data_IF_703621269163
#
_entry.id   IF_703621269163
#
_cell.length_a   1.000
_cell.length_b   1.000
_cell.length_c   1.000
_cell.angle_alpha   90.00
_cell.angle_beta   90.00
_cell.angle_gamma   90.00
#
_symmetry.space_group_name_H-M   'P 1'
#
loop_
_entity.id
_entity.type
_entity.pdbx_description
1 polymer ?
#
# COMPACT_ATOMS: atom_id res chain seq x y z
N UNK A 1 -18.91 0.42 -9.10
CA UNK A 1 -18.78 -0.90 -9.57
C UNK A 1 -17.70 -1.23 -9.01
N UNK A 2 -18.16 -2.52 -7.92
CA UNK A 2 -17.29 -3.01 -6.26
C UNK A 2 -16.07 -3.40 -7.70
N UNK A 3 -14.59 -3.03 -6.88
CA UNK A 3 -13.35 -3.16 -7.83
C UNK A 3 -12.79 -4.14 -6.92
N UNK A 4 -12.64 -4.12 -5.60
CA UNK A 4 -12.43 -4.72 -4.45
C UNK A 4 -13.50 -5.43 -3.00
N UNK A 5 -13.51 -6.44 -3.05
CA UNK A 5 -14.27 -6.79 -1.89
C UNK A 5 -13.51 -7.74 -1.12
N UNK A 6 -14.10 -7.36 0.20
CA UNK A 6 -13.40 -8.50 1.24
C UNK A 6 -14.77 -8.59 2.14
N UNK A 7 -14.91 -9.71 2.66
CA UNK A 7 -15.97 -10.30 3.25
C UNK A 7 -15.14 -11.25 4.29
N UNK A 8 -15.69 -11.03 5.74
CA UNK A 8 -15.45 -11.57 6.62
C UNK A 8 -14.13 -12.15 7.25
N UNK A 9 -13.21 -11.26 6.29
CA UNK A 9 -11.97 -11.80 6.18
C UNK A 9 -11.32 -12.32 7.65
N UNK A 10 -10.96 -13.42 7.98
CA UNK A 10 -10.35 -14.02 9.37
C UNK A 10 -8.63 -14.22 8.47
N UNK A 11 -7.80 -14.03 9.27
CA UNK A 11 -6.46 -14.45 9.62
C UNK A 11 -6.00 -14.93 11.04
N UNK A 12 -5.73 -16.31 11.11
CA UNK A 12 -4.79 -16.71 12.20
C UNK A 12 -3.49 -17.61 11.65
N UNK A 13 -2.58 -16.77 12.93
CA UNK A 13 -1.45 -17.58 12.48
C UNK A 13 -1.01 -18.99 13.40
N UNK A 14 -0.66 -19.60 13.33
CA UNK A 14 0.38 -21.41 13.87
C UNK A 14 -0.74 -21.64 14.36
N UNK A 15 0.12 -22.63 15.33
CA UNK A 15 -0.44 -24.30 16.04
C UNK A 15 -1.73 -23.58 17.06
N UNK A 16 -1.51 -22.76 17.62
CA UNK A 16 -1.65 -21.40 18.15
C UNK A 16 -3.14 -20.49 18.14
N UNK A 17 -3.45 -20.50 17.19
CA UNK A 17 -4.41 -19.70 16.08
C UNK A 17 -4.69 -18.38 16.24
N UNK A 18 -3.23 -18.04 16.54
CA UNK A 18 -3.32 -16.98 17.24
C UNK A 18 -4.17 -15.89 15.62
N UNK A 19 -4.80 -14.78 16.21
CA UNK A 19 -6.16 -14.29 15.65
C UNK A 19 -5.36 -12.71 15.27
N UNK A 20 -5.00 -12.09 14.29
CA UNK A 20 -4.55 -11.09 13.45
C UNK A 20 -5.28 -10.29 12.64
N UNK A 21 -6.50 -10.93 12.06
CA UNK A 21 -7.71 -10.49 11.44
C UNK A 21 -8.80 -11.20 11.49
N UNK A 22 -9.93 -10.51 12.35
CA UNK A 22 -11.04 -10.88 12.62
C UNK A 22 -12.20 -10.67 12.13
N UNK A 23 -13.27 -10.83 11.18
CA UNK A 23 -14.05 -10.66 10.67
C UNK A 23 -14.40 -9.07 9.70
N UNK A 24 -13.19 -9.39 9.44
CA UNK A 24 -12.87 -7.38 8.45
C UNK A 24 -13.57 -7.55 6.94
N UNK A 25 -14.36 -6.32 6.91
CA UNK A 25 -15.42 -6.34 5.70
C UNK A 25 -15.37 -5.00 5.58
N UNK A 26 -15.04 -4.74 3.92
CA UNK A 26 -15.26 -3.33 3.11
C UNK A 26 -15.20 -3.71 1.65
N UNK A 27 -15.35 -2.88 0.64
CA UNK A 27 -15.59 -2.54 -0.26
C UNK A 27 -14.48 -1.34 -0.56
N UNK A 28 -14.12 -1.40 -1.93
CA UNK A 28 -13.58 0.10 -2.97
C UNK A 28 -14.06 -0.45 -4.15
N UNK A 29 -14.63 1.10 -4.68
CA UNK A 29 -15.41 0.97 -6.39
C UNK A 29 -13.88 1.53 -6.70
N UNK A 30 -13.71 1.70 -8.18
CA UNK A 30 -12.46 2.53 -9.06
C UNK A 30 -12.56 3.83 -9.01
N UNK A 31 -11.60 4.02 -8.45
CA UNK A 31 -10.88 5.52 -7.84
C UNK A 31 -11.33 5.94 -6.41
N UNK A 32 -11.90 5.06 -5.51
CA UNK A 32 -12.24 5.01 -4.26
C UNK A 32 -10.92 4.80 -3.38
N UNK A 33 -10.70 5.68 -2.54
CA UNK A 33 -9.60 5.02 -1.47
C UNK A 33 -9.86 5.22 0.05
N UNK A 34 -9.76 3.98 0.19
CA UNK A 34 -9.93 4.25 1.93
C UNK A 34 -8.92 4.00 2.68
N UNK A 35 -9.07 4.72 4.11
CA UNK A 35 -7.52 4.63 4.78
C UNK A 35 -7.80 3.83 5.49
N UNK A 36 -7.11 2.59 6.20
CA UNK A 36 -7.08 1.75 7.62
C UNK A 36 -5.80 2.56 8.48
N UNK A 37 -6.42 2.99 9.56
CA UNK A 37 -5.46 3.61 10.51
C UNK A 37 -6.03 2.45 11.89
N UNK A 38 -4.55 2.59 12.97
CA UNK A 38 -4.69 2.07 13.77
C UNK A 38 -3.20 1.45 14.50
N UNK A 39 -3.18 1.25 15.63
CA UNK A 39 -1.81 0.80 16.41
C UNK A 39 -1.31 -0.43 15.87
N UNK A 40 0.42 -0.33 15.83
CA UNK A 40 1.11 -1.37 15.80
C UNK A 40 0.18 -2.79 16.13
N UNK A 41 0.69 -3.42 15.01
CA UNK A 41 -0.20 -5.00 15.52
C UNK A 41 -1.48 -5.40 15.31
N UNK A 42 -2.60 -4.34 15.09
CA UNK A 42 -3.92 -4.18 14.80
C UNK A 42 -4.33 -5.06 13.59
N UNK A 43 -3.69 -5.97 12.96
CA UNK A 43 -3.65 -6.26 11.74
C UNK A 43 -3.90 -5.42 10.54
N UNK A 44 -3.35 -4.29 10.64
CA UNK A 44 -3.61 -3.52 8.75
C UNK A 44 -2.67 -4.28 8.02
N UNK A 45 -1.20 -4.46 7.62
CA UNK A 45 -0.55 -5.01 7.01
C UNK A 45 -0.78 -6.42 6.61
N UNK A 46 -1.47 -7.19 7.64
CA UNK A 46 -1.63 -8.33 7.41
C UNK A 46 -2.83 -8.31 6.85
N UNK A 47 -3.82 -7.57 6.64
CA UNK A 47 -5.05 -7.36 5.54
C UNK A 47 -4.64 -7.41 4.26
N UNK A 48 -3.34 -6.12 3.77
CA UNK A 48 -2.66 -5.98 2.61
C UNK A 48 -2.12 -7.38 1.96
N UNK A 49 -1.51 -8.17 3.00
CA UNK A 49 -0.43 -9.43 2.43
C UNK A 49 -1.53 -10.59 2.20
N UNK A 50 -2.95 -10.03 3.17
CA UNK A 50 -3.75 -11.14 2.71
C UNK A 50 -4.81 -11.42 1.09
N UNK A 51 -4.75 -9.99 0.65
CA UNK A 51 -5.77 -9.73 -0.68
C UNK A 51 -4.53 -9.95 -2.00
N UNK A 52 -2.94 -9.46 -1.41
CA UNK A 52 -1.73 -10.41 -2.23
C UNK A 52 -1.69 -11.68 -2.28
N UNK A 53 -1.53 -12.74 -0.91
CA UNK A 53 -2.19 -13.94 -1.05
C UNK A 53 -0.48 -13.78 -0.73
N UNK A 54 0.61 -12.98 -0.19
CA UNK A 54 1.44 -12.88 0.43
C UNK A 54 1.88 -13.55 2.19
N UNK A 55 1.20 -13.88 2.87
CA UNK A 55 0.80 -14.72 4.30
C UNK A 55 1.61 -15.92 3.65
N UNK A 56 2.59 -16.15 5.09
CA UNK A 56 3.13 -17.65 4.93
C UNK A 56 2.46 -18.79 5.19
N UNK A 57 2.68 -20.03 4.59
CA UNK A 57 1.87 -21.35 4.33
C UNK A 57 1.13 -21.62 5.77
N UNK A 58 1.63 -20.99 6.58
CA UNK A 58 1.22 -21.61 8.15
C UNK A 58 0.03 -20.42 8.58
N UNK A 59 -0.43 -19.54 7.70
CA UNK A 59 -1.20 -18.90 7.96
C UNK A 59 -2.79 -19.86 7.76
N UNK A 60 -3.73 -19.52 8.26
CA UNK A 60 -4.61 -19.99 7.85
C UNK A 60 -5.58 -18.41 7.74
N UNK A 61 -6.35 -18.40 6.39
CA UNK A 61 -7.28 -17.23 5.45
C UNK A 61 -8.75 -17.89 5.97
N UNK A 62 -9.46 -17.01 6.09
CA UNK A 62 -10.76 -17.47 5.77
C UNK A 62 -12.02 -16.14 4.77
N UNK A 63 -12.97 -16.54 5.24
CA UNK A 63 -13.78 -15.02 4.50
C UNK A 63 -13.77 -15.20 2.83
N UNK A 64 -14.09 -14.43 2.40
CA UNK A 64 -13.71 -13.90 0.91
C UNK A 64 -12.89 -12.35 0.03
N UNK A 65 -12.28 -12.95 -0.45
CA UNK A 65 -11.77 -11.15 -0.80
C UNK A 65 -12.12 -11.60 -2.81
N UNK A 66 -12.31 -10.23 -3.28
CA UNK A 66 -12.63 -10.41 -4.40
C UNK A 66 -12.19 -9.03 -5.04
N UNK A 67 -11.54 -9.45 -6.34
CA UNK A 67 -10.87 -8.46 -7.49
C UNK A 67 -11.69 -8.74 -8.78
N UNK A 68 -12.85 -7.56 -9.05
CA UNK A 68 -13.38 -7.42 -9.84
C UNK A 68 -14.41 -8.75 -10.00
N UNK A 69 -14.64 -9.56 -9.14
CA UNK A 69 -15.83 -10.41 -8.56
C UNK A 69 -15.04 -11.85 -8.46
N UNK A 70 -13.44 -11.73 -9.33
CA UNK A 70 -12.98 -12.96 -8.79
C UNK A 70 -11.84 -13.24 -7.81
N UNK A 71 -12.51 -14.32 -7.23
CA UNK A 71 -12.31 -15.09 -6.03
C UNK A 71 -11.12 -15.09 -5.54
N UNK A 72 -10.18 -14.49 -4.46
CA UNK A 72 -8.48 -14.72 -4.65
C UNK A 72 -8.48 -15.66 -3.43
N UNK A 73 -8.94 -16.33 -2.33
CA UNK A 73 -8.67 -17.11 -1.42
C UNK A 73 -8.52 -18.37 -2.20
N UNK A 74 -7.38 -18.82 -1.71
CA UNK A 74 -6.99 -20.23 -2.28
C UNK A 74 -6.62 -20.26 -3.78
N UNK A 75 -6.61 -19.27 -4.13
CA UNK A 75 -6.47 -19.35 -5.97
C UNK A 75 -4.33 -19.96 -5.65
N UNK A 76 -4.49 -20.36 -6.69
CA UNK A 76 -2.85 -21.09 -7.15
C UNK A 76 -2.12 -20.09 -7.51
N UNK A 77 -0.71 -20.33 -6.77
CA UNK A 77 0.67 -19.34 -6.72
C UNK A 77 0.79 -18.88 -8.17
N UNK A 78 0.55 -19.57 -9.39
CA UNK A 78 0.67 -18.89 -10.93
C UNK A 78 -0.22 -18.07 -11.16
N UNK A 79 -1.74 -18.15 -10.20
CA UNK A 79 -2.29 -17.32 -10.26
C UNK A 79 -2.55 -15.91 -9.94
N UNK A 80 -1.57 -15.78 -8.80
CA UNK A 80 -1.69 -14.60 -7.81
C UNK A 80 -0.39 -14.09 -8.41
N UNK A 81 0.79 -14.57 -9.12
CA UNK A 81 2.13 -14.62 -10.07
C UNK A 81 1.56 -13.52 -11.37
N UNK A 82 0.40 -13.59 -11.85
CA UNK A 82 -0.23 -12.99 -13.03
C UNK A 82 -0.74 -11.44 -12.63
N UNK A 83 -1.20 -11.52 -11.33
CA UNK A 83 -2.31 -10.66 -10.91
C UNK A 83 -0.71 -9.25 -10.11
N UNK A 84 0.15 -9.86 -9.19
CA UNK A 84 0.59 -8.93 -8.41
C UNK A 84 1.91 -8.19 -9.64
N UNK A 85 1.57 -7.38 -9.41
CA UNK A 85 2.78 -6.20 -10.43
C UNK A 85 2.06 -5.41 -11.31
N UNK A 86 0.99 -6.67 -11.78
CA UNK A 86 0.19 -5.83 -13.14
C UNK A 86 -1.43 -5.51 -12.78
N UNK A 87 -2.27 -6.33 -11.88
CA UNK A 87 -3.60 -5.86 -11.56
C UNK A 87 -3.50 -5.34 -9.93
N UNK A 88 -2.43 -6.12 -9.40
CA UNK A 88 -2.47 -5.64 -7.65
C UNK A 88 -0.84 -4.95 -7.35
N UNK A 89 -0.82 -4.24 -6.95
CA UNK A 89 0.60 -4.19 -6.67
C UNK A 89 0.87 -3.13 -5.21
N UNK A 90 1.77 -3.46 -4.25
CA UNK A 90 2.10 -3.14 -3.03
C UNK A 90 3.79 -1.88 -2.64
N UNK A 91 3.22 -1.00 -2.35
CA UNK A 91 4.37 0.15 -2.13
C UNK A 91 4.26 -0.53 -0.61
N UNK A 92 5.57 -0.43 -0.70
CA UNK A 92 5.83 -1.24 1.03
C UNK A 92 6.34 -0.40 2.20
N UNK A 93 6.53 -0.34 3.14
CA UNK A 93 6.86 0.34 4.82
C UNK A 93 8.26 0.97 4.44
N UNK A 94 9.67 -0.38 3.67
CA UNK A 94 10.98 -0.30 4.57
C UNK A 94 11.50 0.03 2.77
N UNK A 95 12.34 0.86 2.39
CA UNK A 95 12.63 1.23 0.82
C UNK A 95 13.73 0.35 0.95
N UNK A 96 14.44 0.04 2.08
CA UNK A 96 15.66 -0.84 1.96
C UNK A 96 15.62 -2.14 1.81
N UNK A 97 15.05 -2.72 2.37
CA UNK A 97 14.38 -3.84 2.47
C UNK A 97 13.70 -4.54 0.82
N UNK A 98 13.02 -3.44 0.61
CA UNK A 98 12.14 -4.00 -0.90
C UNK A 98 13.26 -3.52 -2.14
N UNK A 99 14.50 -3.09 -2.40
CA UNK A 99 15.17 -3.06 -2.88
C UNK A 99 16.33 -3.52 -2.88
N UNK A 100 16.83 -4.42 -3.99
CA UNK A 100 18.24 -5.21 -4.01
C UNK A 100 19.27 -4.42 -4.38
N UNK A 101 19.81 -4.51 -3.23
CA UNK A 101 21.17 -3.87 -2.71
C UNK A 101 22.62 -3.59 -3.63
N UNK A 102 22.65 -4.92 -4.50
CA UNK A 102 23.32 -5.47 -5.68
C UNK A 102 22.39 -5.15 -7.04
N UNK A 103 21.79 -4.30 -7.30
CA UNK A 103 21.32 -4.14 -8.46
C UNK A 103 20.93 -3.14 -8.79
N UNK A 104 21.09 -2.06 -9.84
CA UNK A 104 21.40 -0.90 -10.74
C UNK A 104 19.58 -0.77 -10.37
N UNK A 105 19.50 0.15 -10.01
CA UNK A 105 17.63 0.90 -9.85
C UNK A 105 16.90 0.45 -11.41
N UNK A 106 17.62 0.86 -12.73
CA UNK A 106 17.03 1.34 -13.98
C UNK A 106 16.79 -0.42 -14.07
N UNK A 107 17.10 -1.58 -13.86
CA UNK A 107 17.20 -2.78 -13.52
C UNK A 107 16.11 -3.41 -13.05
N UNK A 108 15.53 -3.07 -11.72
CA UNK A 108 14.81 -3.33 -10.90
C UNK A 108 13.65 -2.93 -11.19
N UNK A 109 13.35 -1.51 -11.68
CA UNK A 109 12.35 -1.31 -12.08
C UNK A 109 12.09 -1.76 -13.96
N UNK A 110 12.88 -1.91 -14.35
CA UNK A 110 12.67 -2.89 -15.28
C UNK A 110 12.19 -4.23 -15.72
N UNK A 111 12.90 -5.00 -14.92
CA UNK A 111 12.34 -6.51 -14.40
C UNK A 111 10.56 -6.56 -14.39
N UNK A 112 10.24 -5.09 -13.04
CA UNK A 112 9.12 -5.74 -12.69
C UNK A 112 8.23 -5.36 -14.53
N UNK A 113 8.56 -4.66 -15.21
CA UNK A 113 8.40 -3.98 -16.63
C UNK A 113 8.06 -5.67 -17.28
N UNK A 114 9.15 -5.80 -17.62
CA UNK A 114 9.15 -7.13 -18.28
C UNK A 114 8.53 -8.54 -17.64
N UNK A 115 8.54 -8.68 -16.47
CA UNK A 115 7.76 -9.57 -16.52
C UNK A 115 6.19 -10.00 -16.72
N UNK A 116 5.57 -8.96 -16.90
CA UNK A 116 4.02 -8.68 -17.29
C UNK A 116 3.80 -8.07 -18.83
N UNK A 117 4.93 -7.65 -19.46
CA UNK A 117 4.96 -7.45 -20.93
C UNK A 117 6.41 -8.55 -21.83
N UNK A 118 6.06 -8.79 -22.69
CA UNK A 118 6.91 -9.88 -23.59
C UNK A 118 7.92 -9.33 -23.92
N UNK A 119 9.33 -9.39 -23.19
CA UNK A 119 10.55 -9.53 -23.41
C UNK A 119 10.94 -7.54 -23.01
N UNK A 120 12.00 -7.87 -22.59
CA UNK A 120 13.09 -6.87 -22.45
C UNK A 120 13.28 -6.40 -23.66
N UNK A 121 13.65 -5.11 -23.84
CA UNK A 121 13.62 -4.02 -25.13
C UNK A 121 13.91 -2.75 -24.87
N UNK A 122 14.18 -1.61 -26.07
CA UNK A 122 14.25 -0.87 -25.73
C UNK A 122 12.97 0.69 -25.20
N UNK A 123 11.85 -0.13 -25.32
CA UNK A 123 10.82 0.12 -24.86
C UNK A 123 10.67 0.07 -23.47
N UNK A 124 11.56 -1.09 -22.88
CA UNK A 124 11.10 -1.21 -21.36
C UNK A 124 12.26 -0.11 -20.66
N UNK A 125 13.22 -0.08 -21.46
CA UNK A 125 14.19 1.39 -20.78
C UNK A 125 13.51 2.54 -21.05
N UNK A 126 12.75 3.04 -22.14
CA UNK A 126 11.80 4.55 -22.13
C UNK A 126 10.93 4.47 -21.12
N UNK A 127 10.09 2.99 -21.03
CA UNK A 127 9.12 3.18 -20.08
C UNK A 127 9.72 3.53 -18.34
N UNK A 128 11.04 2.91 -18.40
CA UNK A 128 11.84 2.91 -16.66
C UNK A 128 11.94 4.13 -16.61
N UNK A 129 12.68 4.79 -17.69
CA UNK A 129 13.25 6.57 -17.65
C UNK A 129 11.57 7.49 -17.52
N UNK A 130 10.61 7.03 -18.33
CA UNK A 130 9.23 7.53 -17.86
C UNK A 130 8.72 7.87 -16.30
N UNK A 131 8.96 6.51 -15.88
CA UNK A 131 8.54 6.27 -14.32
C UNK A 131 9.31 6.80 -13.80
N UNK A 132 10.28 7.11 -13.80
CA UNK A 132 11.46 7.67 -12.83
C UNK A 132 11.32 9.36 -12.92
N UNK A 133 10.97 9.75 -14.20
CA UNK A 133 10.69 11.09 -14.60
C UNK A 133 9.15 11.73 -13.52
N UNK A 134 8.25 10.69 -13.68
CA UNK A 134 6.91 11.00 -13.13
C UNK A 134 6.92 10.86 -12.20
N UNK A 135 7.80 10.13 -11.27
CA UNK A 135 7.69 10.06 -9.84
C UNK A 135 8.22 11.14 -8.98
N UNK A 136 9.17 12.24 -9.93
CA UNK A 136 9.74 13.45 -9.90
C UNK A 136 11.12 12.95 -9.32
N UNK A 137 12.34 12.29 -10.02
CA UNK A 137 13.74 11.92 -10.08
C UNK A 137 14.02 12.69 -10.89
N UNK A 138 14.76 13.48 -10.60
CA UNK A 138 15.80 14.57 -11.33
C UNK A 138 16.69 13.65 -12.09
N UNK A 139 17.34 13.83 -13.32
CA UNK A 139 18.44 13.08 -13.89
C UNK A 139 17.89 11.56 -14.01
N UNK A 140 17.10 11.51 -14.28
CA UNK A 140 16.52 9.83 -14.29
C UNK A 140 17.42 9.13 -15.11
N UNK A 141 18.25 9.39 -15.94
CA UNK A 141 19.47 8.41 -16.52
C UNK A 141 20.26 8.08 -15.74
N UNK A 142 21.49 8.97 -14.65
CA UNK A 142 21.82 9.07 -13.94
C UNK A 142 21.69 7.80 -12.92
N UNK A 143 20.30 8.13 -12.22
CA UNK A 143 19.41 7.57 -11.46
C UNK A 143 19.35 5.99 -11.65
N UNK A 144 18.83 5.87 -12.87
CA UNK A 144 18.78 4.39 -13.45
C UNK A 144 19.79 3.27 -13.37
N UNK A 145 20.84 4.20 -13.40
CA UNK A 145 22.40 3.32 -13.45
C UNK A 145 23.06 3.31 -11.81
N UNK A 146 22.20 4.22 -11.11
CA UNK A 146 22.53 4.01 -9.63
C UNK A 146 22.10 3.02 -8.81
N UNK A 147 22.82 2.55 -7.70
CA UNK A 147 22.06 1.72 -6.92
C UNK A 147 21.93 2.01 -5.67
N UNK A 148 21.11 1.25 -4.89
CA UNK A 148 19.74 2.39 -4.05
C UNK A 148 20.71 2.72 -2.74
N UNK A 149 22.00 2.07 -2.55
CA UNK A 149 22.66 3.02 -1.51
C UNK A 149 23.37 4.44 -1.84
N UNK A 150 23.19 4.64 -3.09
CA UNK A 150 23.49 5.76 -3.57
C UNK A 150 22.60 6.67 -3.76
N UNK A 151 21.05 6.52 -3.09
CA UNK A 151 20.01 7.42 -2.89
C UNK A 151 19.71 7.69 -1.49
N UNK A 152 19.08 8.69 -1.92
CA UNK A 152 18.36 9.47 -0.76
C UNK A 152 16.99 8.72 0.03
N UNK A 153 16.78 8.98 1.06
CA UNK A 153 15.68 7.77 1.81
C UNK A 153 14.32 8.19 0.70
N UNK A 154 14.16 9.92 0.28
CA UNK A 154 13.11 10.10 -0.27
C UNK A 154 13.29 9.91 -2.10
N UNK A 155 14.25 9.24 -2.46
CA UNK A 155 14.61 9.13 -3.95
C UNK A 155 14.16 7.61 -4.03
N UNK A 156 14.83 6.56 -3.20
CA UNK A 156 14.16 5.36 -2.58
C UNK A 156 12.76 5.04 -2.76
N UNK A 157 12.26 5.93 -1.87
CA UNK A 157 10.68 5.58 -1.85
C UNK A 157 10.03 5.96 -3.03
N UNK A 158 10.33 6.72 -4.09
CA UNK A 158 9.96 7.39 -5.24
C UNK A 158 10.60 5.92 -6.29
N UNK A 159 11.30 5.43 -6.55
CA UNK A 159 11.96 4.23 -7.18
C UNK A 159 10.87 2.98 -6.81
N UNK A 160 10.61 3.08 -5.13
CA UNK A 160 9.19 2.57 -4.89
C UNK A 160 7.93 2.24 -5.47
N UNK A 161 7.54 3.56 -5.19
CA UNK A 161 6.39 3.82 -6.22
C UNK A 161 6.47 4.05 -7.72
N UNK A 162 7.31 4.47 -8.42
CA UNK A 162 7.63 3.72 -9.87
C UNK A 162 7.69 2.37 -10.23
N UNK A 163 8.46 1.68 -9.72
CA UNK A 163 8.16 0.19 -9.57
C UNK A 163 6.47 -0.31 -9.62
N UNK A 164 6.17 0.33 -8.11
CA UNK A 164 4.96 -0.25 -7.72
C UNK A 164 3.94 0.18 -8.92
N UNK A 165 4.04 1.04 -9.46
CA UNK A 165 3.17 2.15 -10.39
C UNK A 165 3.04 1.63 -12.21
N UNK A 166 4.26 1.04 -12.45
CA UNK A 166 4.69 0.99 -13.95
C UNK A 166 4.24 0.50 -14.59
N UNK A 167 3.41 -0.97 -14.18
CA UNK A 167 2.02 -1.72 -15.49
C UNK A 167 0.66 -1.06 -14.84
N UNK A 168 1.01 -0.24 -14.31
CA UNK A 168 -0.82 0.73 -14.04
C UNK A 168 -1.39 -0.29 -13.48
N UNK A 169 -1.44 -0.67 -12.37
CA UNK A 169 -2.27 -1.50 -11.51
C UNK A 169 -3.17 -1.02 -10.64
N UNK A 170 -5.06 -1.90 -11.12
CA UNK A 170 -6.17 -1.20 -10.77
C UNK A 170 -6.02 -1.60 -9.39
N UNK A 171 -5.68 -1.65 -8.49
CA UNK A 171 -5.61 -1.70 -6.98
C UNK A 171 -3.98 -1.44 -6.38
N UNK A 172 -4.00 -0.47 -6.11
CA UNK A 172 -3.03 0.16 -5.38
C UNK A 172 -2.61 -0.17 -3.18
N UNK A 173 -1.84 -1.22 -2.78
CA UNK A 173 -1.83 -0.88 -1.54
C UNK A 173 -0.96 -0.18 -0.93
N UNK A 174 -0.75 0.33 -0.33
CA UNK A 174 0.00 1.44 0.38
C UNK A 174 0.21 1.25 2.14
N UNK A 175 1.43 0.62 2.57
CA UNK A 175 1.49 -0.03 3.65
C UNK A 175 2.68 1.04 4.20
N UNK A 176 1.88 1.98 4.68
CA UNK A 176 2.66 3.27 5.45
C UNK A 176 3.81 3.76 4.48
N UNK A 177 3.38 4.43 3.41
CA UNK A 177 4.50 4.90 1.91
C UNK A 177 5.32 5.81 2.82
N UNK A 178 5.36 6.55 3.56
CA UNK A 178 6.12 7.53 3.92
C UNK A 178 6.78 7.38 5.27
N UNK A 179 6.76 6.39 5.63
CA UNK A 179 7.19 5.86 7.45
C UNK A 179 8.45 6.47 7.06
N UNK A 180 9.83 7.26 8.24
CA UNK A 180 10.79 7.52 7.84
C UNK A 180 11.74 8.24 6.97
N UNK A 181 10.30 9.14 6.46
CA UNK A 181 10.73 10.64 5.60
C UNK A 181 10.49 12.04 6.58
N UNK A 182 11.73 12.83 6.10
CA UNK A 182 11.34 13.82 7.02
C UNK A 182 9.94 14.78 6.50
N UNK A 183 9.15 15.65 6.96
CA UNK A 183 8.00 16.49 6.54
C UNK A 183 7.96 17.06 5.47
N UNK A 184 8.83 17.45 4.59
CA UNK A 184 8.74 18.31 3.94
C UNK A 184 8.75 17.00 2.21
N UNK A 185 10.02 15.70 2.37
CA UNK A 185 9.44 15.14 1.35
C UNK A 185 8.37 13.46 1.81
N UNK A 186 7.97 13.68 3.03
CA UNK A 186 6.69 13.32 3.17
C UNK A 186 5.87 13.51 2.42
N UNK A 187 5.03 14.85 2.24
CA UNK A 187 4.00 15.79 1.40
C UNK A 187 4.47 15.78 0.24
N UNK A 188 5.76 15.87 -0.02
CA UNK A 188 5.69 15.75 -1.84
C UNK A 188 5.62 13.99 -2.20
N UNK A 189 5.98 13.08 -1.47
CA UNK A 189 5.30 11.57 -1.94
C UNK A 189 3.84 11.83 -2.01
N UNK A 190 3.19 12.31 -0.86
CA UNK A 190 1.74 11.73 -0.37
C UNK A 190 1.24 12.57 -1.62
N UNK A 191 1.74 14.20 -1.92
CA UNK A 191 1.16 14.79 -3.59
C UNK A 191 0.94 13.69 -4.82
N UNK A 192 2.46 12.86 -5.05
CA UNK A 192 3.04 12.24 -5.88
C UNK A 192 1.15 11.11 -5.67
N UNK A 193 1.37 10.59 -5.19
CA UNK A 193 0.55 9.41 -4.85
C UNK A 193 -0.85 9.90 -4.97
N UNK A 194 -1.57 11.16 -4.61
CA UNK A 194 -2.58 12.08 -4.70
C UNK A 194 -2.66 12.02 -6.57
N UNK A 195 -2.22 11.89 -7.03
CA UNK A 195 -1.78 12.39 -8.11
C UNK A 195 -2.23 11.22 -8.99
N UNK A 196 -1.20 9.99 -8.80
CA UNK A 196 -1.09 8.76 -9.51
C UNK A 196 -2.49 7.98 -9.22
N UNK A 197 -3.00 7.86 -8.07
CA UNK A 197 -3.67 7.08 -7.59
C UNK A 197 -5.13 7.80 -7.62
N UNK A 198 -5.35 9.00 -8.47
CA UNK A 198 -7.31 9.26 -8.46
C UNK A 198 -7.78 8.29 -9.07
N UNK A 199 -7.73 7.55 -10.16
CA UNK A 199 -8.63 7.15 -10.41
C UNK A 199 -8.18 5.26 -10.47
N UNK A 200 -7.38 5.22 -9.43
CA UNK A 200 -7.28 3.48 -9.14
C UNK A 200 -7.50 3.24 -7.44
N UNK A 201 -8.35 1.95 -7.77
CA UNK A 201 -8.67 2.01 -6.13
C UNK A 201 -7.57 1.75 -5.09
N UNK A 202 -7.29 1.88 -4.01
CA UNK A 202 -6.19 2.25 -2.98
C UNK A 202 -6.84 2.05 -1.63
N UNK A 203 -6.18 1.27 -0.79
CA UNK A 203 -5.97 0.70 0.09
C UNK A 203 -4.76 1.44 0.71
N UNK A 204 -4.58 2.44 1.91
CA UNK A 204 -4.05 3.20 2.20
C UNK A 204 -3.55 2.99 3.90
N UNK A 205 -2.60 2.21 4.25
CA UNK A 205 -2.49 1.99 5.73
C UNK A 205 -1.69 2.44 6.21
N UNK A 206 -2.11 3.42 7.42
CA UNK A 206 -0.81 4.33 8.17
C UNK A 206 -1.35 4.41 9.66
N UNK A 207 -0.38 4.75 10.82
CA UNK A 207 -0.73 4.95 12.32
C UNK A 207 -0.85 6.49 12.23
N UNK A 208 -0.84 7.15 11.05
CA UNK A 208 -0.73 8.37 11.24
C UNK A 208 -1.95 9.00 10.42
N UNK A 209 -2.70 9.61 11.07
CA UNK A 209 -4.19 10.34 10.70
C UNK A 209 -4.35 11.37 9.93
N UNK A 210 -3.23 12.59 10.18
CA UNK A 210 -2.52 13.40 9.47
C UNK A 210 -2.70 12.81 7.76
N UNK A 211 -1.59 12.07 7.51
CA UNK A 211 -1.27 11.21 6.38
C UNK A 211 -2.52 10.82 5.61
N UNK A 212 -3.47 9.60 6.35
CA UNK A 212 -5.04 9.25 5.65
C UNK A 212 -5.44 10.68 5.35
N UNK A 213 -5.89 11.59 6.13
CA UNK A 213 -7.08 12.93 6.00
C UNK A 213 -6.02 13.19 4.74
N UNK A 214 -4.91 13.77 4.32
CA UNK A 214 -4.14 14.01 3.32
C UNK A 214 -4.70 13.23 1.70
N UNK A 215 -5.15 11.73 1.81
CA UNK A 215 -4.95 11.17 0.72
C UNK A 215 -6.52 10.68 0.63
N UNK A 216 -7.18 10.07 1.60
CA UNK A 216 -8.35 9.28 1.64
C UNK A 216 -9.06 10.35 2.00
N UNK A 217 -10.43 9.91 1.56
CA UNK A 217 -11.59 10.13 2.08
C UNK A 217 -12.74 9.17 3.02
N UNK A 218 -12.58 8.31 2.95
CA UNK A 218 -13.08 6.76 4.00
C UNK A 218 -12.19 6.62 4.68
N UNK A 219 -12.06 6.36 5.91
CA UNK A 219 -11.65 6.10 6.51
C UNK A 219 -12.16 4.48 7.29
N UNK A 220 -11.42 3.66 8.07
CA UNK A 220 -11.52 2.79 8.81
C UNK A 220 -10.68 2.88 9.56
N UNK A 221 -10.82 2.49 11.41
CA UNK A 221 -10.25 1.88 12.54
C UNK A 221 -10.61 0.46 12.80
N UNK A 222 -9.12 0.44 12.46
CA UNK A 222 -8.82 -1.00 12.91
C UNK A 222 -8.40 -1.12 14.67
N UNK A 223 -8.63 -2.11 15.32
CA UNK A 223 -8.44 -2.69 16.63
C UNK A 223 -8.24 -4.14 16.86
N UNK A 224 -7.52 -4.82 17.27
CA UNK A 224 -7.40 -6.17 17.61
C UNK A 224 -8.05 -7.11 16.42
N UNK A 225 -7.34 -6.94 15.40
CA UNK A 225 -7.99 -8.02 14.20
C UNK A 225 -8.99 -6.83 13.59
N UNK A 226 -9.95 -6.06 14.44
CA UNK A 226 -11.55 -5.07 13.60
C UNK A 226 -11.67 -4.17 13.50
N UNK A 227 -12.40 -4.03 12.53
CA UNK A 227 -12.87 -2.52 12.19
C UNK A 227 -13.78 -2.12 13.38
N UNK A 228 -13.28 -1.32 14.20
CA UNK A 228 -14.37 -1.08 15.36
C UNK A 228 -14.74 0.74 14.71
N UNK A 229 -14.81 0.90 13.50
CA UNK A 229 -15.98 2.78 13.19
C UNK A 229 -14.80 2.88 11.82
N UNK A 230 -15.87 2.62 11.08
CA UNK A 230 -15.50 3.57 9.69
C UNK A 230 -16.35 4.69 9.27
N UNK A 231 -16.02 5.17 8.60
CA UNK A 231 -17.04 7.02 8.05
C UNK A 231 -15.96 7.48 7.54
N UNK A 232 -16.68 8.66 7.27
CA UNK A 232 -15.86 10.52 6.22
C UNK A 232 -14.68 10.54 6.94
N UNK A 233 -13.41 10.40 6.69
CA UNK A 233 -12.50 10.86 7.63
C UNK A 233 -12.18 12.14 8.67
N UNK A 234 -13.34 13.10 7.94
CA UNK A 234 -13.35 13.98 8.28
C UNK A 234 -14.71 14.03 9.74
N UNK A 235 -15.68 13.20 9.53
CA UNK A 235 -16.51 12.96 10.90
C UNK A 235 -16.35 12.00 11.73
N UNK A 236 -14.57 11.14 11.43
CA UNK A 236 -14.16 10.55 12.57
C UNK A 236 -13.20 11.12 13.05
N UNK A 237 -12.79 12.17 12.69
CA UNK A 237 -12.02 13.05 13.40
C UNK A 237 -12.88 14.10 14.31
N UNK A 238 -13.60 14.57 14.08
CA UNK A 238 -14.89 15.76 14.74
C UNK A 238 -15.77 14.90 15.51
N UNK A 239 -16.34 13.73 15.56
CA UNK A 239 -17.13 13.28 15.93
C UNK A 239 -16.80 11.93 16.24
N UNK A 240 -15.61 11.12 16.34
CA UNK A 240 -15.74 9.60 17.09
C UNK A 240 -16.68 9.07 17.94
N UNK A 241 -17.46 7.56 17.41
CA UNK A 241 -18.08 7.57 17.92
C UNK A 241 -17.52 6.10 19.28
N UNK A 242 -17.00 5.51 18.20
CA UNK A 242 -16.10 4.29 19.65
C UNK A 242 -14.76 5.18 20.36
N UNK A 243 -14.67 4.28 21.30
CA UNK A 243 -14.32 4.89 22.64
C UNK A 243 -12.24 4.46 22.34
N UNK A 244 -12.00 3.67 21.51
CA UNK A 244 -10.57 3.69 20.67
C UNK A 244 -10.41 4.26 19.90
N UNK A 245 -11.29 4.73 19.18
CA UNK A 245 -10.95 6.05 18.18
C UNK A 245 -11.23 7.17 18.87
N UNK A 246 -11.41 7.81 19.82
CA UNK A 246 -11.64 9.05 20.47
C UNK A 246 -10.05 8.81 21.16
N UNK A 247 -9.71 7.80 21.53
CA UNK A 247 -8.26 7.74 22.13
C UNK A 247 -7.13 8.00 21.04
N UNK A 248 -7.43 7.75 20.24
CA UNK A 248 -6.45 7.23 18.74
C UNK A 248 -6.41 9.36 18.44
N UNK A 249 -7.53 9.51 18.51
CA UNK A 249 -7.42 10.75 17.70
C UNK A 249 -6.83 12.21 18.89
N UNK A 250 -7.31 11.83 20.32
CA UNK A 250 -6.54 12.39 21.09
C UNK A 250 -5.18 12.42 21.00
N UNK A 251 -4.74 11.30 21.83
CA UNK A 251 -3.19 11.31 20.88
C UNK A 251 -2.85 12.09 20.01
N UNK A 252 -3.31 11.46 18.65
CA UNK A 252 -2.43 12.37 17.46
C UNK A 252 -2.66 14.01 17.66
N UNK A 253 -3.00 14.54 17.97
CA UNK A 253 -3.91 15.79 18.65
C UNK A 253 -2.63 16.20 19.40
N UNK A 254 -1.98 15.62 20.73
CA UNK A 254 -0.69 15.70 21.50
C UNK A 254 0.18 16.14 20.66
N UNK A 255 0.52 15.49 19.57
CA UNK A 255 1.59 15.12 18.79
C UNK A 255 1.84 16.24 18.29
N UNK A 256 1.00 16.87 17.67
CA UNK A 256 0.64 18.04 16.80
C UNK A 256 0.82 19.50 17.31
N UNK A 257 1.18 19.25 18.87
CA UNK A 257 1.18 20.66 19.43
C UNK A 257 2.26 20.50 20.33
N UNK A 258 3.15 19.52 20.07
CA UNK A 258 4.60 19.50 20.79
C UNK A 258 5.30 20.29 19.43
N UNK A 259 6.25 20.91 19.48
CA UNK A 259 6.81 22.11 18.85
C UNK A 259 8.60 21.19 18.42
#
# INVERSE_FOLDING_TARGET
>A
MTYLEVRDLQVRFGRRQAVAVDGVSFCLDKGERLGIIGESGSGKSVTCMAILGLLPEHAHVSGSIRLEGRELIGLPERHYRALRGNEISMIFQEPMTALDPTMRIGRQVGEVVAIHRAGEGPATHEIVLEWLERVGIQEPPRVANSYPHELSGGQRQRVLIAMALANRPGLVLCDEPTTALDVLVQRQVLDLLNSELAERASLFVSHDLAVVRHVCRQVAVMKDGQIVERGLIDEIIDAPQHSYTKKLIAAARLDEVQP
#
